data_IF_416115318617
#
_entry.id   IF_416115318617
#
_cell.length_a   1.000
_cell.length_b   1.000
_cell.length_c   1.000
_cell.angle_alpha   90.00
_cell.angle_beta   90.00
_cell.angle_gamma   90.00
#
_symmetry.space_group_name_H-M   'P 1'
#
loop_
_entity.id
_entity.type
_entity.pdbx_description
1 polymer ?
#
# COMPACT_ATOMS: atom_id res chain seq x y z
N UNK A 1 8.59 2.98 -6.61
CA UNK A 1 8.40 3.99 -7.60
C UNK A 1 7.86 2.91 -8.43
N UNK A 2 8.37 1.56 -9.06
CA UNK A 2 7.83 0.93 -10.41
C UNK A 2 6.40 0.87 -9.86
N UNK A 3 6.00 0.17 -8.60
CA UNK A 3 4.85 -0.49 -8.19
C UNK A 3 3.71 0.55 -7.84
N UNK A 4 4.24 1.71 -7.41
CA UNK A 4 3.15 2.85 -7.04
C UNK A 4 2.80 3.96 -7.52
N UNK A 5 4.20 3.76 -9.01
CA UNK A 5 3.51 4.55 -10.42
C UNK A 5 2.19 3.75 -10.87
N UNK A 6 2.91 2.32 -11.22
CA UNK A 6 1.64 1.19 -12.04
C UNK A 6 0.58 0.58 -11.14
N UNK A 7 0.80 1.07 -9.73
CA UNK A 7 -1.05 0.89 -9.32
C UNK A 7 -1.56 2.31 -9.40
N UNK A 8 -1.24 3.59 -9.47
CA UNK A 8 -1.77 4.73 -9.64
C UNK A 8 -2.14 4.83 -10.74
N UNK A 9 -1.30 4.24 -11.52
CA UNK A 9 -1.82 4.61 -13.52
C UNK A 9 -3.06 3.64 -13.51
N UNK A 10 -2.77 2.21 -13.01
CA UNK A 10 -4.17 1.70 -13.06
C UNK A 10 -5.39 1.81 -12.53
N UNK A 11 -5.11 2.47 -11.68
CA UNK A 11 -6.28 3.64 -10.68
C UNK A 11 -7.08 4.69 -11.50
N UNK A 12 -6.57 5.45 -12.16
CA UNK A 12 -6.37 6.41 -12.95
C UNK A 12 -7.20 5.94 -13.88
N UNK A 13 -6.78 5.28 -14.42
CA UNK A 13 -7.38 4.30 -15.80
C UNK A 13 -8.42 3.91 -15.94
N UNK A 14 -8.80 3.18 -14.65
CA UNK A 14 -9.75 2.32 -14.36
C UNK A 14 -11.10 3.78 -13.96
N UNK A 15 -10.79 4.19 -13.49
CA UNK A 15 -11.62 5.65 -13.15
C UNK A 15 -11.98 6.02 -14.42
N UNK A 16 -11.23 6.32 -15.26
CA UNK A 16 -10.83 6.91 -16.68
C UNK A 16 -11.85 6.67 -17.47
N UNK A 17 -11.96 5.41 -17.23
CA UNK A 17 -12.97 4.53 -18.50
C UNK A 17 -14.47 4.66 -17.55
N UNK A 18 -14.69 5.14 -16.44
CA UNK A 18 -16.04 5.33 -16.06
C UNK A 18 -16.56 4.10 -15.24
N UNK A 19 -15.08 3.60 -14.86
CA UNK A 19 -15.68 2.31 -13.77
C UNK A 19 -16.13 2.71 -12.52
N UNK A 20 -17.37 1.96 -11.66
CA UNK A 20 -17.80 2.34 -10.84
C UNK A 20 -17.17 1.36 -9.68
N UNK A 21 -17.04 1.82 -8.50
CA UNK A 21 -16.65 0.80 -7.42
C UNK A 21 -15.46 0.62 -6.96
N UNK A 22 -14.49 -0.48 -6.86
CA UNK A 22 -13.59 -0.49 -6.58
C UNK A 22 -12.34 -1.65 -7.65
N UNK A 23 -11.12 -1.27 -7.33
CA UNK A 23 -10.38 -1.91 -8.52
C UNK A 23 -9.97 -3.41 -8.08
N UNK A 24 -9.79 -4.52 -8.48
CA UNK A 24 -8.92 -5.92 -7.60
C UNK A 24 -8.84 -6.48 -9.15
N UNK A 25 -8.11 -6.03 -10.18
CA UNK A 25 -7.53 -6.51 -11.17
C UNK A 25 -5.88 -5.59 -11.67
N UNK A 26 -4.95 -5.97 -11.98
CA UNK A 26 -3.54 -5.82 -11.91
C UNK A 26 -2.78 -5.84 -10.88
N UNK A 27 -2.28 -5.16 -10.51
CA UNK A 27 -1.59 -5.09 -9.10
C UNK A 27 -2.27 -4.79 -8.07
N UNK A 28 -3.40 -4.66 -8.24
CA UNK A 28 -4.41 -4.56 -6.85
C UNK A 28 -5.31 -5.80 -6.70
N UNK A 29 -4.94 -6.92 -7.72
CA UNK A 29 -5.10 -8.32 -7.21
C UNK A 29 -3.91 -9.11 -5.87
N UNK A 30 -2.79 -8.26 -5.76
CA UNK A 30 -1.98 -8.84 -4.88
C UNK A 30 -2.23 -8.08 -4.02
N UNK A 31 -2.43 -6.55 -4.06
CA UNK A 31 -2.37 -6.29 -2.73
C UNK A 31 -3.39 -4.95 -2.54
N UNK A 32 -4.22 -4.95 -1.68
CA UNK A 32 -4.97 -3.89 -1.19
C UNK A 32 -4.77 -2.35 -1.44
N UNK A 33 -2.98 -1.78 -0.96
CA UNK A 33 -2.50 -0.74 -1.22
C UNK A 33 -1.53 -1.40 -1.61
N UNK A 34 -1.28 -1.75 -2.81
CA UNK A 34 0.28 -1.60 -3.79
C UNK A 34 0.83 -0.19 -3.61
N UNK A 35 0.15 0.83 -3.92
CA UNK A 35 1.00 2.32 -3.96
C UNK A 35 1.62 2.54 -2.59
N UNK A 36 1.23 2.31 -1.66
CA UNK A 36 1.92 1.98 -0.32
C UNK A 36 2.76 1.18 -0.07
N UNK A 37 2.76 -0.02 -0.17
CA UNK A 37 3.70 -0.97 -0.14
C UNK A 37 4.92 -0.45 -0.80
N UNK A 38 4.77 0.13 -2.12
CA UNK A 38 6.10 0.86 -3.39
C UNK A 38 6.56 1.97 -2.64
N UNK A 39 5.73 2.64 -1.87
CA UNK A 39 6.19 4.00 -0.83
C UNK A 39 6.88 3.51 -0.16
N UNK A 40 6.84 2.48 0.95
CA UNK A 40 7.44 1.71 2.03
C UNK A 40 8.94 1.18 1.98
N UNK A 41 8.75 0.65 0.42
CA UNK A 41 9.99 -0.02 -0.12
C UNK A 41 10.97 0.93 -0.44
N UNK A 42 10.68 2.26 -1.19
CA UNK A 42 11.07 3.51 -1.12
C UNK A 42 12.17 4.23 -0.11
N UNK A 43 11.04 4.06 0.75
CA UNK A 43 11.62 4.92 2.31
C UNK A 43 12.74 4.16 2.99
N UNK A 44 12.44 2.58 2.70
CA UNK A 44 13.39 1.14 2.84
C UNK A 44 14.64 1.80 2.47
N UNK A 45 14.91 1.49 0.97
CA UNK A 45 15.67 1.19 -0.12
C UNK A 45 16.45 2.58 0.12
N UNK A 46 16.12 3.88 0.57
CA UNK A 46 16.70 4.91 0.75
C UNK A 46 17.34 5.03 1.82
N UNK A 47 16.78 4.50 3.50
CA UNK A 47 17.45 4.29 4.41
C UNK A 47 18.35 3.01 4.17
N UNK A 48 18.46 1.75 3.33
CA UNK A 48 20.11 1.07 3.07
C UNK A 48 20.53 1.93 2.60
N UNK A 49 20.79 2.62 1.88
CA UNK A 49 21.38 3.17 0.90
C UNK A 49 22.67 4.64 1.62
N UNK A 50 21.59 5.19 2.26
CA UNK A 50 22.15 6.29 3.27
C UNK A 50 22.69 6.20 4.89
N UNK A 51 22.57 5.09 5.11
CA UNK A 51 23.00 4.37 6.39
C UNK A 51 24.42 3.85 5.86
N UNK A 52 24.78 3.19 5.04
CA UNK A 52 26.26 2.40 5.42
C UNK A 52 27.01 4.10 5.29
N UNK A 53 26.88 5.23 4.88
CA UNK A 53 27.53 6.34 4.63
C UNK A 53 27.79 6.34 6.31
N UNK A 54 27.22 6.86 7.37
CA UNK A 54 27.23 7.26 8.77
C UNK A 54 28.09 6.55 9.46
N UNK A 55 29.07 7.35 10.25
CA UNK A 55 30.08 6.95 10.93
C UNK A 55 29.54 6.14 12.75
N UNK A 56 28.52 6.70 13.38
CA UNK A 56 27.55 6.78 14.45
C UNK A 56 26.90 5.88 14.19
N UNK A 57 26.37 4.91 15.48
CA UNK A 57 25.34 4.20 15.69
C UNK A 57 24.11 5.31 16.20
N UNK A 58 24.12 6.38 16.65
CA UNK A 58 22.99 7.22 16.56
C UNK A 58 22.35 8.01 15.69
N UNK A 59 23.23 7.90 14.66
CA UNK A 59 23.20 8.88 12.62
C UNK A 59 22.47 7.44 12.42
N UNK A 60 22.95 6.12 12.54
CA UNK A 60 22.27 5.36 11.92
C UNK A 60 20.60 5.25 12.53
N UNK A 61 20.49 5.01 13.61
CA UNK A 61 19.43 5.57 14.53
C UNK A 61 18.35 6.29 14.15
N UNK A 62 18.61 6.98 13.99
CA UNK A 62 18.06 8.65 13.53
C UNK A 62 17.65 8.36 12.04
N UNK A 63 18.77 8.11 10.86
CA UNK A 63 18.15 7.64 9.42
C UNK A 63 17.01 6.61 9.39
N UNK A 64 16.88 5.61 10.40
CA UNK A 64 16.10 4.57 10.18
C UNK A 64 14.68 5.52 11.08
N UNK A 65 14.54 6.18 12.28
CA UNK A 65 13.81 6.43 12.70
C UNK A 65 12.42 7.14 11.51
N UNK A 66 13.11 8.14 10.43
CA UNK A 66 12.31 8.62 10.00
C UNK A 66 11.74 7.92 8.81
N UNK A 67 12.11 7.10 8.15
CA UNK A 67 11.30 6.02 7.33
C UNK A 67 10.32 5.29 7.93
N UNK A 68 10.66 4.30 9.35
CA UNK A 68 9.73 3.81 9.91
C UNK A 68 8.62 4.76 10.62
N UNK A 69 8.95 6.27 10.99
CA UNK A 69 8.08 7.04 11.15
C UNK A 69 6.40 7.07 9.80
N UNK A 70 7.39 7.34 8.58
CA UNK A 70 6.96 7.62 7.16
C UNK A 70 5.08 5.59 7.20
N UNK A 71 6.53 4.72 7.98
CA UNK A 71 5.71 3.30 7.36
C UNK A 71 4.40 3.24 8.52
N UNK A 72 4.52 3.72 9.86
CA UNK A 72 3.97 3.85 10.38
C UNK A 72 2.49 4.86 10.60
N UNK A 73 2.72 6.00 9.71
CA UNK A 73 1.96 6.57 9.24
C UNK A 73 0.68 5.89 8.37
N UNK A 74 1.61 6.01 7.45
CA UNK A 74 0.69 5.03 6.48
C UNK A 74 0.07 4.10 6.84
N UNK A 75 0.53 2.97 7.41
CA UNK A 75 0.05 2.05 8.22
C UNK A 75 -1.35 1.87 9.20
N UNK A 76 -1.25 2.71 9.97
CA UNK A 76 -2.07 2.83 11.10
C UNK A 76 -2.12 3.92 11.62
N UNK A 77 -2.12 5.19 10.76
CA UNK A 77 -2.70 6.75 11.11
C UNK A 77 -3.64 7.18 9.60
N UNK A 78 -2.95 7.65 8.98
CA UNK A 78 -3.97 8.76 7.77
C UNK A 78 -3.89 7.44 6.60
N UNK A 79 -2.94 6.74 5.94
CA UNK A 79 -2.74 5.74 4.97
C UNK A 79 -4.02 5.02 4.81
N UNK A 80 -3.58 3.45 5.19
CA UNK A 80 -4.46 2.18 5.14
C UNK A 80 -5.77 2.68 5.87
N UNK A 81 -5.80 3.23 7.54
CA UNK A 81 -7.03 3.13 8.40
C UNK A 81 -8.32 4.03 7.51
N UNK A 82 -7.61 5.27 6.83
CA UNK A 82 -8.77 6.37 6.32
C UNK A 82 -9.24 5.48 5.05
N UNK A 83 -8.48 5.47 4.13
CA UNK A 83 -9.32 4.25 3.19
C UNK A 83 -9.85 3.31 3.13
N UNK A 84 -9.48 2.78 4.47
CA UNK A 84 -10.37 1.39 4.61
C UNK A 84 -11.77 1.75 5.17
N UNK A 85 -11.98 2.85 6.17
CA UNK A 85 -12.54 3.40 6.42
C UNK A 85 -13.87 3.77 5.29
N UNK A 86 -12.99 4.59 4.66
CA UNK A 86 -14.14 5.43 3.21
C UNK A 86 -14.61 4.24 2.38
N UNK A 87 -13.81 3.00 2.05
CA UNK A 87 -14.04 2.11 1.35
C UNK A 87 -14.77 1.15 1.65
N UNK A 88 -15.11 1.14 3.34
CA UNK A 88 -16.34 0.42 3.92
C UNK A 88 -16.98 1.17 4.04
N UNK A 89 -17.67 2.30 4.28
CA UNK A 89 -18.77 2.79 4.33
C UNK A 89 -19.23 3.11 2.30
N UNK A 90 -18.60 3.09 1.83
CA UNK A 90 -19.16 3.43 0.30
C UNK A 90 -19.20 1.78 -0.46
N UNK A 91 -18.60 0.76 -0.19
CA UNK A 91 -18.51 -0.77 -0.49
C UNK A 91 -18.98 -1.89 0.71
N UNK A 92 -19.20 -1.06 1.99
CA UNK A 92 -19.06 -2.59 3.12
C UNK A 92 -20.62 -3.34 2.83
N UNK A 93 -21.39 -2.66 2.16
CA UNK A 93 -22.60 -4.14 2.11
C UNK A 93 -22.84 -4.80 0.22
N UNK A 94 -21.81 -4.32 -0.18
CA UNK A 94 -21.53 -5.17 -1.61
C UNK A 94 -20.47 -6.76 -1.03
N UNK A 95 -20.96 -7.58 -1.18
CA UNK A 95 -20.70 -9.39 -1.27
C UNK A 95 -19.47 -9.07 -1.95
N UNK A 96 -19.15 -8.71 -3.03
CA UNK A 96 -17.69 -8.52 -3.64
C UNK A 96 -16.80 -7.73 -3.08
N UNK A 97 -16.67 -6.77 -2.58
CA UNK A 97 -15.80 -5.80 -1.67
C UNK A 97 -15.35 -6.48 -0.47
N UNK A 98 -16.29 -7.11 0.32
CA UNK A 98 -15.91 -8.33 1.16
C UNK A 98 -15.26 -9.05 0.88
N UNK A 99 -15.53 -10.31 -0.50
CA UNK A 99 -14.53 -11.21 -0.24
C UNK A 99 -13.44 -10.29 -1.25
N UNK A 100 -13.01 -9.53 -1.81
CA UNK A 100 -11.97 -8.78 -2.18
C UNK A 100 -11.32 -8.66 -1.30
N UNK A 101 -11.78 -7.76 -0.35
CA UNK A 101 -10.81 -7.81 1.33
C UNK A 101 -10.40 -9.06 1.88
N UNK A 102 -11.32 -10.18 2.16
CA UNK A 102 -10.84 -10.71 2.63
C UNK A 102 -9.91 -11.85 1.90
N UNK A 103 -9.72 -11.83 0.69
CA UNK A 103 -8.65 -12.71 0.07
C UNK A 103 -7.62 -11.97 0.00
N UNK A 104 -7.71 -10.80 -0.62
CA UNK A 104 -6.57 -10.29 -0.99
C UNK A 104 -5.28 -9.43 0.12
N UNK A 105 -4.34 -9.38 -0.08
CA UNK A 105 -3.27 -9.35 1.15
C UNK A 105 -3.29 -7.34 1.27
N UNK A 106 -3.05 -7.29 2.83
CA UNK A 106 -3.14 -5.62 2.62
C UNK A 106 -2.64 -4.71 2.28
N UNK A 107 -1.45 -5.27 2.20
CA UNK A 107 -0.40 -4.65 1.85
C UNK A 107 1.30 -5.47 1.13
N UNK A 108 1.53 -5.80 1.19
CA UNK A 108 2.42 -6.98 0.70
C UNK A 108 1.88 -7.80 -0.34
N UNK A 109 2.50 -7.51 -2.13
CA UNK A 109 2.16 -8.17 -3.09
C UNK A 109 1.99 -9.58 -2.61
N UNK A 110 1.01 -10.80 -2.30
CA UNK A 110 1.03 -11.98 -2.29
C UNK A 110 -0.26 -11.98 -3.46
N UNK A 111 -0.10 -13.43 -3.89
CA UNK A 111 -1.20 -14.36 -4.10
C UNK A 111 -2.28 -14.22 -3.37
N UNK A 112 -3.67 -13.78 -3.69
CA UNK A 112 -4.86 -13.91 -3.66
C UNK A 112 -5.14 -15.46 -2.50
N UNK A 113 -6.04 -15.61 -1.14
CA UNK A 113 -6.47 -16.73 -0.80
C UNK A 113 -7.25 -17.66 -1.48
N UNK A 114 -7.32 -18.39 -1.96
CA UNK A 114 -8.55 -19.78 -2.57
C UNK A 114 -9.70 -19.16 -1.83
N UNK A 115 -10.67 -19.60 -2.47
CA UNK A 115 -12.09 -19.17 -1.68
C UNK A 115 -12.26 -20.41 -1.11
N UNK A 116 -12.89 -20.09 0.38
CA UNK A 116 -12.89 -21.46 0.55
C UNK A 116 -14.31 -22.22 0.40
#
# INVERSE_FOLDING_TARGET
MILEVAADMQKSRWKDAGNKGFIERGVWKYSQHPNYFGEMLLWASLCVSCTNGLPTAGQKALAIASPAFVCYLLRFVSGVPLLQKAAKAKYGGDPKYLQYVARTSLLVPWPPKSEP
#
